data_IF_006631487827
#
_entry.id   IF_006631487827
#
_cell.length_a   1.000
_cell.length_b   1.000
_cell.length_c   1.000
_cell.angle_alpha   90.00
_cell.angle_beta   90.00
_cell.angle_gamma   90.00
#
_symmetry.space_group_name_H-M   'P 1'
#
loop_
_entity.id
_entity.type
_entity.pdbx_description
1 polymer ?
#
# COMPACT_ATOMS: atom_id res chain seq x y z
N UNK A 1 8.52 -16.76 6.68
CA UNK A 1 8.90 -15.53 6.29
C UNK A 1 8.24 -15.25 4.98
N UNK A 2 7.37 -14.73 4.79
CA UNK A 2 6.53 -14.54 3.51
C UNK A 2 7.24 -14.69 2.45
N UNK A 3 7.18 -15.75 1.33
CA UNK A 3 8.15 -15.77 0.30
C UNK A 3 7.49 -15.04 -1.15
N UNK A 4 8.17 -14.90 -1.92
CA UNK A 4 7.75 -13.93 -3.10
C UNK A 4 6.67 -14.54 -3.46
N UNK A 5 6.11 -15.66 -3.92
CA UNK A 5 5.04 -15.87 -4.23
C UNK A 5 3.42 -15.30 -3.30
N UNK A 6 4.06 -15.23 -2.17
CA UNK A 6 2.95 -14.98 -0.96
C UNK A 6 3.04 -13.46 -0.89
N UNK A 7 3.66 -12.75 -0.97
CA UNK A 7 4.08 -11.20 -1.35
C UNK A 7 3.51 -11.16 -2.45
N UNK A 8 3.39 -11.36 -3.72
CA UNK A 8 2.77 -11.17 -4.91
C UNK A 8 1.32 -11.10 -4.67
N UNK A 9 0.94 -12.66 -3.90
CA UNK A 9 -0.81 -12.88 -3.98
C UNK A 9 -1.62 -11.35 -2.57
N UNK A 10 -0.58 -11.17 -1.88
CA UNK A 10 -0.95 -10.02 -1.09
C UNK A 10 -1.13 -8.47 -1.79
N UNK A 11 0.09 -8.31 -2.57
CA UNK A 11 -0.64 -7.63 -3.81
C UNK A 11 -1.23 -6.74 -4.59
N UNK A 12 -1.43 -8.44 -5.20
CA UNK A 12 -2.85 -8.43 -6.30
C UNK A 12 -4.19 -8.37 -5.24
N UNK A 13 -4.05 -8.88 -3.82
CA UNK A 13 -5.65 -8.91 -3.49
C UNK A 13 -5.87 -6.80 -2.44
N UNK A 14 -4.30 -6.47 -2.32
CA UNK A 14 -4.36 -5.33 -2.05
C UNK A 14 -4.85 -4.05 -3.14
N UNK A 15 -3.75 -4.64 -3.96
CA UNK A 15 -4.81 -3.64 -5.93
C UNK A 15 -6.00 -3.67 -6.04
N UNK A 16 -6.57 -5.19 -6.04
CA UNK A 16 -7.68 -5.19 -6.45
C UNK A 16 -8.93 -4.64 -5.38
N UNK A 17 -8.43 -4.42 -4.30
CA UNK A 17 -9.32 -3.82 -3.04
C UNK A 17 -9.50 -2.07 -3.18
N UNK A 18 -8.17 -1.33 -3.42
CA UNK A 18 -8.22 -0.20 -3.05
C UNK A 18 -7.67 0.94 -4.52
N UNK A 19 -7.27 0.00 -5.72
CA UNK A 19 -6.69 0.59 -6.76
C UNK A 19 -7.67 1.35 -7.55
N UNK A 20 -7.29 2.95 -7.61
CA UNK A 20 -7.68 3.63 -8.32
C UNK A 20 -9.21 4.18 -7.42
N UNK A 21 -9.60 3.99 -6.54
CA UNK A 21 -10.03 4.39 -5.46
C UNK A 21 -9.77 5.61 -4.25
N UNK A 22 -10.10 6.93 -4.25
CA UNK A 22 -9.68 7.92 -3.77
C UNK A 22 -9.57 7.12 -2.19
N UNK A 23 -8.44 8.20 -1.43
CA UNK A 23 -7.84 7.32 -0.07
C UNK A 23 -8.73 8.57 0.91
N UNK A 24 -9.84 7.49 1.96
CA UNK A 24 -10.75 8.38 2.54
C UNK A 24 -10.01 9.05 3.88
N UNK A 25 -8.97 7.92 4.17
CA UNK A 25 -7.59 7.77 5.20
C UNK A 25 -7.32 6.99 5.15
N UNK A 26 -5.90 7.49 5.98
CA UNK A 26 -4.15 6.63 5.57
C UNK A 26 -3.59 6.51 7.85
N UNK A 27 -3.53 5.68 7.89
CA UNK A 27 -3.36 5.67 9.58
C UNK A 27 -1.63 4.84 9.23
N UNK A 28 -0.88 5.46 10.13
CA UNK A 28 1.06 4.84 10.45
C UNK A 28 1.01 4.74 11.57
N UNK A 29 1.52 3.52 12.35
CA UNK A 29 2.08 3.27 13.92
C UNK A 29 3.11 4.17 13.74
N UNK A 30 4.04 4.22 13.25
CA UNK A 30 5.49 4.90 13.16
C UNK A 30 5.51 6.68 13.01
N UNK A 31 6.30 7.55 13.95
CA UNK A 31 6.18 8.68 13.70
C UNK A 31 6.57 9.32 12.47
N UNK A 32 7.25 8.82 12.09
CA UNK A 32 8.55 9.42 10.87
C UNK A 32 7.25 9.40 10.16
N UNK A 33 6.32 8.50 9.65
CA UNK A 33 5.31 7.54 8.80
C UNK A 33 4.12 8.96 9.07
N UNK A 34 4.12 9.11 9.88
CA UNK A 34 2.40 10.42 10.61
C UNK A 34 2.41 11.49 9.29
N UNK A 35 3.37 12.43 9.06
CA UNK A 35 3.01 13.50 8.17
C UNK A 35 2.78 13.02 6.96
N UNK A 36 2.79 11.55 6.31
CA UNK A 36 2.07 11.16 5.06
C UNK A 36 0.93 11.35 5.30
N UNK A 37 0.10 10.78 6.13
CA UNK A 37 -1.39 10.65 6.35
C UNK A 37 -2.38 11.24 5.92
N UNK A 38 -2.00 12.81 5.89
CA UNK A 38 -2.90 13.92 5.30
C UNK A 38 -2.66 14.11 3.87
N UNK A 39 -1.41 13.67 3.17
CA UNK A 39 -1.15 14.38 2.11
C UNK A 39 -1.30 12.96 1.29
N UNK A 40 -1.71 11.72 1.49
CA UNK A 40 -2.42 10.60 0.43
C UNK A 40 -3.87 10.69 1.08
N UNK A 41 -4.61 11.99 1.85
CA UNK A 41 -6.14 11.91 1.83
C UNK A 41 -6.27 12.44 0.73
N UNK A 42 -7.17 12.18 -0.59
CA UNK A 42 -7.45 12.19 -1.53
C UNK A 42 -6.84 11.69 -2.87
N UNK A 43 -5.86 11.08 -2.59
CA UNK A 43 -4.95 10.26 -3.34
C UNK A 43 -5.28 9.12 -3.71
N UNK A 44 -4.60 8.41 -4.72
CA UNK A 44 -5.26 6.89 -5.30
C UNK A 44 -3.74 6.37 -5.30
N UNK A 45 -4.44 4.85 -4.86
CA UNK A 45 -3.19 3.85 -5.26
C UNK A 45 -3.17 3.52 -6.77
N UNK A 46 -1.93 3.81 -7.48
CA UNK A 46 -1.81 3.71 -8.89
C UNK A 46 -1.49 1.99 -9.26
N UNK A 47 -0.40 1.61 -8.44
CA UNK A 47 0.06 0.20 -8.34
C UNK A 47 0.74 -0.18 -7.47
N UNK A 48 0.90 -1.45 -6.79
CA UNK A 48 1.03 -1.88 -5.61
C UNK A 48 2.70 -3.22 -6.61
N UNK A 49 4.08 -2.72 -6.89
CA UNK A 49 4.84 -3.38 -7.02
C UNK A 49 5.22 -3.91 -5.89
N UNK A 50 5.80 -5.29 -6.11
CA UNK A 50 6.33 -6.31 -5.62
C UNK A 50 7.68 -6.50 -5.71
N UNK A 51 8.71 -5.90 -5.42
CA UNK A 51 10.18 -6.09 -5.29
C UNK A 51 10.80 -7.35 -4.23
N UNK A 52 11.46 -8.41 -4.87
CA UNK A 52 11.85 -9.52 -4.39
C UNK A 52 13.37 -9.36 -3.91
N UNK A 53 13.56 -9.94 -2.83
CA UNK A 53 14.35 -9.79 -1.65
C UNK A 53 16.20 -9.96 -2.40
N UNK A 54 16.01 -10.36 -3.59
CA UNK A 54 17.39 -10.62 -4.10
C UNK A 54 18.07 -9.31 -4.81
#
# INVERSE_FOLDING_TARGET
>A
MPEGPEIRRAADSLEAAIKGEPLTGAWFAFPQLQHYQSQLVGQRVTHIETRGKA
#
